data_IF_033793584810
#
_entry.id   IF_033793584810
#
_cell.length_a   1.000
_cell.length_b   1.000
_cell.length_c   1.000
_cell.angle_alpha   90.00
_cell.angle_beta   90.00
_cell.angle_gamma   90.00
#
_symmetry.space_group_name_H-M   'P 1'
#
loop_
_entity.id
_entity.type
_entity.pdbx_description
1 polymer ?
#
# COMPACT_ATOMS: atom_id res chain seq x y z
N UNK A 1 26.41 -0.58 -4.84
CA UNK A 1 25.15 -1.95 -4.37
C UNK A 1 23.68 -1.27 -3.90
N UNK A 2 23.21 -1.81 -4.75
CA UNK A 2 21.76 -1.68 -4.85
C UNK A 2 20.90 -2.68 -3.91
N UNK A 3 20.45 -2.41 -3.05
CA UNK A 3 18.76 -3.12 -2.20
C UNK A 3 17.56 -2.64 -3.17
N UNK A 4 16.76 -3.39 -3.78
CA UNK A 4 15.20 -2.88 -4.38
C UNK A 4 14.26 -3.94 -3.26
N UNK A 5 13.66 -2.56 -2.75
CA UNK A 5 12.33 -2.54 -1.72
C UNK A 5 11.15 -2.96 -3.38
N UNK A 6 11.08 -4.09 -3.34
CA UNK A 6 9.89 -4.85 -3.92
C UNK A 6 8.76 -4.96 -3.32
N UNK A 7 8.46 -4.74 -2.15
CA UNK A 7 7.82 -5.45 -1.82
C UNK A 7 6.04 -5.89 -2.18
N UNK A 8 5.81 -4.78 -3.20
CA UNK A 8 4.81 -4.30 -3.49
C UNK A 8 5.48 -4.96 -5.62
N UNK A 9 5.90 -4.29 -5.45
CA UNK A 9 6.19 -4.38 -7.64
C UNK A 9 6.23 -5.96 -7.47
N UNK A 10 7.14 -6.61 -6.56
CA UNK A 10 8.06 -7.72 -6.96
C UNK A 10 6.82 -8.96 -7.37
N UNK A 11 5.71 -8.63 -7.21
CA UNK A 11 4.36 -9.73 -7.99
C UNK A 11 3.53 -9.02 -8.63
N UNK A 12 4.13 -7.74 -9.14
CA UNK A 12 3.05 -6.94 -10.25
C UNK A 12 4.36 -7.15 -11.21
N UNK A 13 5.25 -6.29 -11.38
CA UNK A 13 6.56 -5.85 -12.73
C UNK A 13 6.81 -7.39 -13.25
N UNK A 14 6.95 -8.35 -12.48
CA UNK A 14 7.54 -9.43 -13.76
C UNK A 14 6.32 -10.01 -14.83
N UNK A 15 5.10 -9.72 -14.24
CA UNK A 15 3.41 -9.92 -14.95
C UNK A 15 3.26 -8.92 -15.74
N UNK A 16 3.47 -8.02 -15.39
CA UNK A 16 2.78 -6.91 -16.45
C UNK A 16 3.43 -5.95 -17.16
N UNK A 17 4.35 -5.91 -16.56
CA UNK A 17 5.66 -4.85 -17.22
C UNK A 17 7.32 -5.49 -17.34
N UNK A 18 7.51 -7.03 -17.95
CA UNK A 18 8.39 -7.78 -17.89
C UNK A 18 9.99 -6.95 -18.68
N UNK A 19 9.35 -6.24 -19.56
CA UNK A 19 10.32 -5.36 -20.11
C UNK A 19 11.24 -4.41 -19.53
N UNK A 20 10.27 -3.79 -18.13
CA UNK A 20 11.35 -3.07 -17.17
C UNK A 20 12.27 -3.56 -16.17
N UNK A 21 13.46 -3.40 -16.21
CA UNK A 21 14.59 -3.86 -15.60
C UNK A 21 14.73 -2.94 -14.27
N UNK A 22 14.63 -3.70 -13.42
CA UNK A 22 14.45 -3.31 -11.93
C UNK A 22 15.09 -4.64 -10.74
N UNK A 23 15.24 -5.77 -11.59
CA UNK A 23 15.73 -6.70 -10.73
C UNK A 23 17.39 -7.35 -10.97
N UNK A 24 17.38 -8.36 -11.02
CA UNK A 24 19.08 -8.72 -11.29
C UNK A 24 19.52 -8.82 -12.68
N UNK A 25 18.98 -8.17 -13.39
CA UNK A 25 18.99 -7.74 -15.30
C UNK A 25 20.11 -6.50 -14.79
N UNK A 26 19.90 -5.73 -13.70
CA UNK A 26 20.70 -4.79 -13.64
C UNK A 26 22.45 -5.14 -12.77
N UNK A 27 23.39 -4.75 -12.84
CA UNK A 27 24.55 -5.21 -12.37
C UNK A 27 25.26 -5.07 -10.89
N UNK A 28 24.17 -3.78 -10.71
CA UNK A 28 24.74 -2.86 -9.11
C UNK A 28 23.44 -3.85 -8.32
N UNK A 29 22.10 -4.44 -8.91
CA UNK A 29 21.16 -4.61 -7.92
C UNK A 29 22.12 -6.14 -7.19
N UNK A 30 22.38 -6.33 -6.06
CA UNK A 30 22.73 -7.41 -5.11
C UNK A 30 21.68 -7.77 -4.39
N UNK A 31 20.29 -7.14 -4.18
CA UNK A 31 19.57 -8.04 -3.50
C UNK A 31 18.08 -7.30 -3.61
N UNK A 32 16.91 -8.09 -3.22
CA UNK A 32 15.67 -7.98 -3.53
C UNK A 32 14.89 -8.61 -1.99
N UNK A 33 13.83 -7.93 -1.38
CA UNK A 33 12.66 -8.02 -1.01
C UNK A 33 11.71 -8.05 -1.42
N UNK A 34 10.73 -9.38 -1.53
CA UNK A 34 9.37 -8.84 -1.61
C UNK A 34 8.30 -9.58 -0.41
N UNK A 35 7.01 -9.00 -0.83
CA UNK A 35 6.16 -9.21 0.56
C UNK A 35 5.20 -10.11 -0.44
N UNK A 36 5.02 -11.63 0.08
CA UNK A 36 3.84 -12.67 -0.29
C UNK A 36 2.83 -12.40 0.12
N UNK A 37 2.78 -12.05 1.55
CA UNK A 37 1.63 -11.58 2.20
C UNK A 37 0.57 -9.88 1.21
N UNK A 38 1.67 -9.33 0.00
CA UNK A 38 1.12 -8.49 -0.65
C UNK A 38 0.00 -8.69 -1.95
N UNK A 39 1.15 -8.83 -2.94
CA UNK A 39 0.66 -9.50 -4.28
C UNK A 39 0.82 -10.55 -4.55
N UNK A 40 1.54 -11.17 -3.67
CA UNK A 40 1.74 -12.93 -3.34
C UNK A 40 0.80 -13.79 -3.55
N UNK A 41 -0.62 -12.86 -2.48
CA UNK A 41 -1.69 -13.39 -2.51
C UNK A 41 -1.90 -15.10 -1.31
N UNK A 42 -0.91 -14.55 -0.50
CA UNK A 42 -1.15 -15.10 0.78
C UNK A 42 -1.31 -14.05 2.41
N UNK A 43 -1.82 -15.00 3.21
CA UNK A 43 -1.76 -14.27 4.79
C UNK A 43 -0.79 -13.24 4.87
N UNK A 44 -0.81 -13.05 5.97
CA UNK A 44 0.48 -11.87 6.45
C UNK A 44 1.26 -13.15 7.02
N UNK A 45 2.39 -12.99 7.52
CA UNK A 45 3.73 -13.90 7.59
C UNK A 45 4.61 -14.21 6.85
N UNK A 46 4.73 -14.13 5.66
CA UNK A 46 5.76 -14.31 4.50
C UNK A 46 6.48 -12.76 4.31
N UNK A 47 7.57 -12.82 3.94
CA UNK A 47 8.87 -11.88 2.86
C UNK A 47 9.83 -12.47 2.32
N UNK A 48 10.04 -11.98 1.22
CA UNK A 48 10.98 -12.85 0.74
C UNK A 48 12.18 -12.18 0.63
N UNK A 49 13.63 -12.40 0.77
CA UNK A 49 14.69 -11.55 0.17
C UNK A 49 15.88 -12.58 0.06
N UNK A 50 15.88 -12.10 -1.27
CA UNK A 50 16.49 -12.83 -2.38
C UNK A 50 18.16 -12.59 -3.37
N UNK A 51 19.10 -12.87 -2.35
CA UNK A 51 20.24 -12.15 -2.78
C UNK A 51 20.90 -12.93 -4.22
N UNK A 52 21.21 -11.67 -4.83
CA UNK A 52 22.02 -12.01 -6.59
C UNK A 52 23.16 -13.55 -6.13
N UNK A 53 24.45 -13.37 -5.12
CA UNK A 53 24.91 -14.43 -4.52
C UNK A 53 25.24 -14.27 -3.06
N UNK A 54 25.74 -15.53 -2.56
CA UNK A 54 26.05 -15.70 -1.24
C UNK A 54 26.95 -14.67 -0.58
N UNK A 55 28.09 -14.14 -1.20
CA UNK A 55 28.99 -13.47 -0.88
C UNK A 55 28.29 -11.99 -0.80
N UNK A 56 27.13 -11.43 -1.32
CA UNK A 56 26.38 -10.47 -0.87
C UNK A 56 25.90 -10.63 0.83
N UNK A 57 25.38 -11.93 1.25
CA UNK A 57 24.71 -11.76 2.53
C UNK A 57 25.52 -11.79 3.77
N UNK A 58 25.66 -11.26 4.23
CA UNK A 58 26.59 -10.56 5.74
C UNK A 58 26.55 -11.72 7.00
N UNK A 59 28.00 -11.99 6.92
CA UNK A 59 28.45 -13.02 7.61
C UNK A 59 27.79 -12.69 9.03
N UNK A 60 27.93 -12.32 9.71
CA UNK A 60 27.21 -11.32 10.65
C UNK A 60 25.20 -11.76 10.95
N UNK A 61 24.95 -12.00 9.55
CA UNK A 61 23.50 -12.38 9.80
C UNK A 61 23.30 -14.09 9.82
N UNK A 62 24.17 -14.73 9.84
CA UNK A 62 24.50 -15.98 9.94
C UNK A 62 24.86 -16.34 10.85
N UNK A 63 24.17 -17.06 11.94
CA UNK A 63 24.82 -17.90 12.95
C UNK A 63 24.62 -20.03 12.77
N UNK A 64 25.78 -20.50 12.90
CA UNK A 64 25.58 -22.00 13.03
C UNK A 64 24.89 -22.33 14.45
N UNK A 65 23.75 -23.52 14.22
CA UNK A 65 23.31 -24.24 15.57
C UNK A 65 23.22 -25.82 15.34
N UNK A 66 23.93 -25.96 16.44
CA UNK A 66 23.85 -27.67 16.43
C UNK A 66 22.28 -28.08 17.21
N UNK A 67 21.84 -27.75 18.11
CA UNK A 67 20.87 -28.45 19.13
C UNK A 67 19.78 -29.36 18.20
N UNK A 68 19.82 -29.40 16.79
CA UNK A 68 19.34 -30.45 16.62
C UNK A 68 19.23 -31.57 15.81
N UNK A 69 21.09 -31.68 16.67
CA UNK A 69 21.51 -33.25 16.39
C UNK A 69 22.30 -32.78 14.84
N UNK A 70 22.15 -31.70 14.28
CA UNK A 70 23.49 -31.41 13.07
C UNK A 70 23.73 -29.81 12.65
N UNK A 71 24.92 -29.49 12.09
CA UNK A 71 25.14 -27.75 12.22
C UNK A 71 24.28 -27.31 11.17
N UNK A 72 23.41 -26.37 11.19
CA UNK A 72 22.47 -25.86 10.44
C UNK A 72 22.46 -24.01 10.83
N UNK A 73 22.85 -23.45 9.78
CA UNK A 73 23.02 -22.40 9.10
C UNK A 73 21.49 -21.70 9.17
N UNK A 74 21.42 -20.86 10.21
CA UNK A 74 20.29 -19.85 10.37
C UNK A 74 20.29 -18.62 10.30
N UNK A 75 19.45 -17.51 9.53
CA UNK A 75 19.72 -16.56 8.96
C UNK A 75 18.15 -15.89 9.61
N UNK A 76 18.75 -15.03 10.52
CA UNK A 76 17.61 -14.17 11.11
C UNK A 76 17.15 -14.44 12.93
N UNK A 77 16.25 -13.62 13.41
CA UNK A 77 16.73 -13.82 15.06
C UNK A 77 15.67 -14.66 15.07
N UNK A 78 14.80 -14.85 14.57
CA UNK A 78 13.26 -15.87 15.30
C UNK A 78 13.78 -17.38 14.80
N UNK A 79 13.82 -18.42 15.76
CA UNK A 79 14.15 -19.83 15.34
C UNK A 79 12.93 -20.78 14.69
N UNK A 80 11.62 -20.92 15.93
CA UNK A 80 10.51 -21.48 15.14
C UNK A 80 10.06 -20.71 14.40
N UNK A 81 9.60 -21.04 13.17
CA UNK A 81 8.55 -20.10 12.34
C UNK A 81 7.80 -20.60 11.99
N UNK A 82 5.87 -20.40 11.86
CA UNK A 82 5.01 -21.05 11.04
C UNK A 82 5.37 -20.78 9.70
N UNK A 83 5.22 -22.13 9.15
CA UNK A 83 4.84 -22.42 7.66
C UNK A 83 3.84 -22.15 6.74
N UNK A 84 3.07 -22.21 7.40
CA UNK A 84 1.67 -21.93 6.71
C UNK A 84 1.46 -21.36 5.56
N UNK A 85 2.36 -20.32 5.92
CA UNK A 85 1.88 -19.00 4.69
C UNK A 85 3.04 -19.30 3.48
N UNK A 86 4.54 -19.89 3.52
CA UNK A 86 5.24 -21.06 2.84
C UNK A 86 4.56 -21.55 1.71
N UNK A 87 3.70 -22.60 2.10
CA UNK A 87 3.24 -23.57 1.92
C UNK A 87 1.87 -22.93 1.10
N UNK A 88 1.40 -21.73 1.26
CA UNK A 88 0.32 -21.31 1.00
C UNK A 88 0.74 -20.73 -0.36
N UNK A 89 2.03 -19.79 -0.17
CA UNK A 89 2.50 -19.23 -1.53
C UNK A 89 2.91 -20.41 -2.78
N UNK A 90 3.88 -21.52 -2.02
CA UNK A 90 3.92 -22.78 -2.99
C UNK A 90 2.52 -22.66 -3.57
N UNK A 91 1.76 -23.17 -2.64
CA UNK A 91 -0.10 -24.17 -3.15
C UNK A 91 -0.28 -22.88 -4.36
N UNK A 92 -0.01 -21.34 -4.27
CA UNK A 92 -0.85 -20.04 -5.60
C UNK A 92 0.29 -20.41 -6.16
N UNK A 93 1.72 -20.57 -6.48
CA UNK A 93 2.84 -20.61 -7.63
C UNK A 93 2.18 -22.14 -8.49
N UNK A 94 1.88 -23.16 -7.50
CA UNK A 94 1.56 -24.08 -8.85
C UNK A 94 0.06 -24.05 -9.18
N UNK A 95 -1.06 -23.40 -8.66
CA UNK A 95 -2.40 -23.29 -8.98
C UNK A 95 -2.58 -22.06 -9.90
N UNK A 96 -1.66 -21.20 -9.95
CA UNK A 96 -1.84 -19.96 -10.83
C UNK A 96 -1.23 -19.47 -11.94
N UNK A 97 0.11 -20.35 -11.65
CA UNK A 97 1.60 -20.28 -12.54
C UNK A 97 1.73 -18.45 -13.20
N UNK A 98 2.36 -18.78 -13.76
CA UNK A 98 2.84 -17.04 -14.78
C UNK A 98 1.59 -16.62 -15.19
N UNK A 99 0.38 -17.35 -15.69
CA UNK A 99 -0.54 -16.60 -16.51
C UNK A 99 -1.86 -16.21 -15.75
N UNK A 100 -1.91 -17.25 -14.19
CA UNK A 100 -3.22 -17.18 -13.26
C UNK A 100 -2.14 -15.22 -12.70
N UNK A 101 -1.26 -15.41 -12.14
CA UNK A 101 -0.79 -14.41 -11.47
C UNK A 101 -1.02 -13.23 -12.37
N UNK A 102 -0.69 -12.90 -13.55
CA UNK A 102 -1.22 -12.24 -14.68
C UNK A 102 -2.13 -11.71 -14.97
N UNK A 103 -2.72 -12.71 -14.76
CA UNK A 103 -4.67 -12.20 -15.24
C UNK A 103 -5.04 -11.24 -13.36
N UNK A 104 -4.45 -11.98 -12.24
CA UNK A 104 -5.48 -11.17 -10.97
C UNK A 104 -4.74 -9.66 -10.62
N UNK A 105 -3.19 -9.68 -11.34
CA UNK A 105 -2.67 -8.17 -11.34
C UNK A 105 -3.22 -7.21 -12.09
N UNK A 106 -3.80 -8.10 -13.57
CA UNK A 106 -3.84 -7.07 -14.43
C UNK A 106 -4.95 -6.64 -13.87
N UNK A 107 -6.21 -7.34 -13.69
CA UNK A 107 -7.93 -7.19 -12.80
C UNK A 107 -7.69 -6.04 -12.14
N UNK A 108 -6.42 -6.47 -11.31
CA UNK A 108 -6.35 -5.36 -9.84
C UNK A 108 -5.87 -3.48 -10.79
N UNK A 109 -4.82 -3.55 -11.64
CA UNK A 109 -4.32 -2.32 -11.88
C UNK A 109 -5.56 -2.23 -13.05
N UNK A 110 -5.97 -2.77 -13.59
CA UNK A 110 -7.55 -2.48 -14.49
C UNK A 110 -8.44 -1.48 -13.50
N UNK A 111 -8.88 -1.76 -12.44
CA UNK A 111 -9.73 -0.95 -10.95
C UNK A 111 -8.96 -0.41 -10.93
N UNK A 112 -7.65 -0.38 -10.84
CA UNK A 112 -6.74 1.20 -9.92
C UNK A 112 -6.96 2.16 -11.10
N UNK A 113 -6.81 1.96 -12.13
CA UNK A 113 -6.40 2.56 -13.37
C UNK A 113 -8.11 3.49 -13.93
N UNK A 114 -9.17 2.53 -13.46
CA UNK A 114 -10.51 3.33 -13.36
C UNK A 114 -10.84 3.87 -12.48
N UNK A 115 -10.29 3.95 -11.53
CA UNK A 115 -10.36 4.98 -10.07
C UNK A 115 -9.96 5.86 -10.64
N UNK A 116 -8.41 5.55 -10.48
CA UNK A 116 -7.94 6.70 -10.87
C UNK A 116 -8.43 7.75 -11.81
N UNK A 117 -8.41 7.69 -13.15
CA UNK A 117 -9.67 7.99 -14.38
C UNK A 117 -10.59 8.72 -13.56
N UNK A 118 -11.47 8.10 -13.16
CA UNK A 118 -12.68 8.85 -12.68
C UNK A 118 -12.71 9.51 -11.25
N UNK A 119 -12.05 9.53 -9.93
CA UNK A 119 -11.49 10.61 -9.60
C UNK A 119 -10.82 11.46 -9.87
N UNK A 120 -9.90 11.51 -11.01
CA UNK A 120 -9.58 12.38 -11.84
C UNK A 120 -10.33 13.91 -12.53
N UNK A 121 -11.33 13.60 -12.83
CA UNK A 121 -12.89 13.89 -13.35
C UNK A 121 -13.22 14.74 -12.46
N UNK A 122 -13.34 14.86 -11.03
CA UNK A 122 -13.83 15.52 -9.89
C UNK A 122 -13.33 16.79 -9.95
N UNK A 123 -14.19 17.68 -9.87
CA UNK A 123 -13.08 18.92 -9.67
C UNK A 123 -12.44 19.37 -8.07
N UNK A 124 -12.96 18.93 -7.16
CA UNK A 124 -12.17 18.78 -5.94
C UNK A 124 -11.04 17.97 -6.08
N UNK A 125 -10.46 17.25 -6.42
CA UNK A 125 -9.72 16.40 -6.42
C UNK A 125 -8.47 16.64 -7.21
N UNK A 126 -7.24 15.98 -7.14
CA UNK A 126 -6.03 16.11 -8.02
C UNK A 126 -5.34 14.97 -7.62
N UNK A 127 -4.99 14.32 -8.55
CA UNK A 127 -4.24 12.90 -8.87
C UNK A 127 -3.01 13.46 -9.06
N UNK A 128 -2.18 12.64 -7.95
CA UNK A 128 -0.73 12.67 -7.59
C UNK A 128 0.19 12.38 -8.96
N UNK A 129 0.12 11.19 -9.47
CA UNK A 129 0.33 10.33 -10.40
C UNK A 129 -0.07 10.37 -11.74
N UNK A 130 0.50 10.94 -12.76
CA UNK A 130 -0.25 10.96 -14.12
C UNK A 130 -0.32 9.35 -14.62
N UNK A 131 -0.05 8.55 -14.02
CA UNK A 131 -0.08 7.33 -14.72
C UNK A 131 -0.20 5.94 -13.07
N UNK A 132 -1.17 5.15 -13.74
CA UNK A 132 -0.82 4.26 -12.64
C UNK A 132 0.07 3.05 -12.80
N UNK A 133 1.20 3.01 -11.62
CA UNK A 133 2.20 2.39 -11.99
C UNK A 133 2.37 1.03 -11.08
N UNK A 134 1.50 0.92 -10.39
CA UNK A 134 0.96 -0.02 -9.63
C UNK A 134 -0.39 0.06 -9.35
N UNK A 135 -1.00 -1.20 -9.12
CA UNK A 135 -2.49 -1.42 -8.46
C UNK A 135 -2.93 -0.34 -7.11
N UNK A 136 -2.31 0.89 -7.19
CA UNK A 136 -2.21 1.78 -5.66
C UNK A 136 -2.27 3.20 -6.73
N UNK A 137 -3.21 4.24 -6.23
CA UNK A 137 -2.74 5.67 -6.71
C UNK A 137 -3.11 6.57 -5.21
N UNK A 138 -2.48 7.83 -5.69
CA UNK A 138 -3.03 8.75 -4.60
C UNK A 138 -3.61 10.38 -5.28
N UNK A 139 -4.09 10.52 -4.52
CA UNK A 139 -4.70 12.13 -4.45
C UNK A 139 -4.95 12.93 -3.75
N UNK A 140 -5.07 14.03 -3.88
CA UNK A 140 -5.47 15.36 -2.82
C UNK A 140 -6.51 16.04 -3.34
N UNK A 141 -6.63 16.84 -2.51
CA UNK A 141 -7.39 18.33 -2.68
C UNK A 141 -7.09 18.84 -3.88
N UNK A 142 -7.76 19.23 -4.82
CA UNK A 142 -7.12 20.51 -5.94
C UNK A 142 -7.25 21.86 -5.27
N UNK A 143 -5.94 22.35 -5.16
CA UNK A 143 -5.28 22.78 -4.31
C UNK A 143 -6.18 24.52 -4.75
N UNK A 144 -6.82 24.63 -5.29
CA UNK A 144 -7.89 25.82 -5.96
C UNK A 144 -8.87 25.61 -4.96
N UNK A 145 -9.51 24.49 -4.76
CA UNK A 145 -10.59 24.04 -3.85
C UNK A 145 -10.55 23.58 -2.40
N UNK A 146 -9.44 23.68 -2.54
CA UNK A 146 -8.84 23.65 -0.58
C UNK A 146 -8.94 25.09 -0.03
N UNK A 147 -8.46 25.77 -0.90
CA UNK A 147 -8.72 27.29 -0.68
C UNK A 147 -10.09 27.59 0.12
N UNK A 148 -10.90 26.65 -0.25
CA UNK A 148 -12.75 27.11 -0.06
C UNK A 148 -13.58 26.08 0.52
N UNK A 149 -12.93 25.39 0.55
CA UNK A 149 -13.47 24.30 1.12
C UNK A 149 -13.68 24.07 2.62
N UNK A 150 -14.88 24.04 3.30
CA UNK A 150 -15.17 24.05 4.71
C UNK A 150 -14.66 22.55 4.86
N UNK A 151 -14.18 21.39 4.42
CA UNK A 151 -13.55 20.37 5.02
C UNK A 151 -12.65 20.03 4.29
N UNK A 152 -11.52 18.76 4.97
CA UNK A 152 -10.46 18.35 5.11
C UNK A 152 -11.20 16.82 3.92
N UNK A 153 -9.92 16.37 2.95
CA UNK A 153 -9.79 14.70 3.76
C UNK A 153 -10.11 14.02 4.18
N UNK A 154 -9.61 14.50 5.65
CA UNK A 154 -9.81 13.88 6.65
C UNK A 154 -11.20 13.58 7.37
N UNK A 155 -12.26 14.84 6.68
CA UNK A 155 -13.48 14.27 7.01
C UNK A 155 -14.15 13.15 5.90
N UNK A 156 -13.92 13.55 4.67
CA UNK A 156 -13.90 12.34 3.84
C UNK A 156 -13.46 11.07 4.14
N UNK A 157 -12.73 10.67 4.81
CA UNK A 157 -11.93 9.50 5.31
C UNK A 157 -12.93 9.21 6.38
N UNK A 158 -13.53 10.24 7.00
CA UNK A 158 -14.51 9.31 8.04
C UNK A 158 -16.20 9.08 7.70
N UNK A 159 -16.42 10.13 6.46
CA UNK A 159 -17.63 9.80 6.27
C UNK A 159 -17.73 7.95 5.21
N UNK A 160 -16.44 8.54 4.24
CA UNK A 160 -16.33 6.74 4.33
C UNK A 160 -16.77 5.72 4.88
N UNK A 161 -15.46 5.44 6.08
CA UNK A 161 -15.37 4.69 7.14
C UNK A 161 -17.02 4.22 7.77
N UNK A 162 -18.02 5.45 7.78
CA UNK A 162 -19.62 5.28 7.59
C UNK A 162 -19.70 4.13 7.39
N UNK A 163 -19.72 3.94 5.95
CA UNK A 163 -20.13 3.21 4.67
C UNK A 163 -19.32 2.11 4.78
N UNK A 164 -17.93 1.35 5.43
CA UNK A 164 -17.44 0.49 5.73
C UNK A 164 -16.79 0.56 4.59
N UNK A 165 -16.25 1.57 4.17
CA UNK A 165 -14.81 1.57 3.52
C UNK A 165 -13.43 2.21 4.06
N UNK A 166 -12.68 1.37 3.85
CA UNK A 166 -10.95 1.85 4.90
C UNK A 166 -10.33 2.72 3.94
N UNK A 167 -10.79 3.84 3.51
CA UNK A 167 -9.48 4.79 2.00
C UNK A 167 -8.87 5.60 3.39
N UNK A 168 -7.29 5.54 4.26
CA UNK A 168 -6.82 6.22 4.56
C UNK A 168 -6.35 7.59 3.95
N UNK A 169 -6.35 9.09 4.58
CA UNK A 169 -5.93 10.16 4.50
C UNK A 169 -4.92 10.32 5.28
N UNK A 170 -3.85 10.86 4.87
CA UNK A 170 -2.34 11.31 5.74
C UNK A 170 -1.54 11.82 5.27
N UNK A 171 -0.76 12.83 5.93
CA UNK A 171 0.18 13.69 5.19
C UNK A 171 1.46 13.31 4.64
N UNK A 172 1.96 13.93 3.94
CA UNK A 172 3.36 13.77 2.61
C UNK A 172 4.49 13.65 3.94
N UNK A 173 5.37 12.61 3.48
CA UNK A 173 6.80 12.81 4.34
C UNK A 173 7.00 14.39 4.73
N UNK A 174 8.21 14.13 5.32
CA UNK A 174 9.60 15.31 5.34
C UNK A 174 9.39 16.11 4.11
N UNK A 175 9.26 17.76 4.79
CA UNK A 175 9.48 19.10 3.71
C UNK A 175 7.70 19.06 3.02
N UNK A 176 6.74 17.76 3.14
CA UNK A 176 5.76 17.82 2.27
C UNK A 176 4.77 17.66 3.11
N UNK A 177 4.35 17.93 5.03
CA UNK A 177 3.95 17.26 5.84
C UNK A 177 2.20 18.36 5.41
N UNK A 178 2.71 19.31 4.84
CA UNK A 178 1.34 20.39 4.72
C UNK A 178 0.33 20.05 3.67
N UNK A 179 1.13 18.84 3.06
CA UNK A 179 0.16 18.07 1.89
C UNK A 179 -0.41 16.73 2.35
N UNK A 180 -2.07 16.90 2.16
CA UNK A 180 -2.52 15.36 3.10
C UNK A 180 -3.46 15.01 1.64
N UNK A 181 -2.72 13.46 1.57
CA UNK A 181 -3.56 12.78 0.27
C UNK A 181 -4.22 11.56 0.86
N UNK A 182 -5.01 10.86 -0.20
CA UNK A 182 -5.63 9.83 0.50
C UNK A 182 -5.38 8.72 -0.56
N UNK A 183 -5.33 7.63 -0.32
CA UNK A 183 -4.66 5.99 -1.11
C UNK A 183 -5.56 5.25 -1.21
N UNK A 184 -5.93 4.60 -2.39
CA UNK A 184 -6.56 3.79 -2.76
C UNK A 184 -5.11 2.48 -3.05
N UNK A 185 -5.83 1.40 -2.61
CA UNK A 185 -4.91 0.04 -2.93
C UNK A 185 -5.85 -0.76 -3.53
N UNK A 186 -5.62 -1.24 -4.98
CA UNK A 186 -6.78 -2.22 -5.55
C UNK A 186 -6.14 -3.36 -5.62
N UNK A 187 -6.89 -4.92 -4.70
CA UNK A 187 -5.99 -5.63 -4.14
C UNK A 187 -7.33 -6.94 -4.99
N UNK A 188 -6.69 -8.50 -4.98
CA UNK A 188 -7.50 -9.18 -5.15
C UNK A 188 -8.39 -9.17 -3.99
N UNK A 189 -9.88 -9.89 -5.02
CA UNK A 189 -11.63 -9.66 -4.69
C UNK A 189 -11.67 -8.30 -4.28
N UNK A 190 -11.61 -7.03 -5.06
CA UNK A 190 -12.18 -5.67 -5.34
C UNK A 190 -12.38 -5.74 -6.46
N UNK A 191 -13.74 -5.86 -6.46
CA UNK A 191 -14.78 -6.37 -7.77
C UNK A 191 -14.49 -4.85 -8.74
N UNK A 192 -15.14 -4.42 -9.74
CA UNK A 192 -15.48 -3.49 -10.81
C UNK A 192 -16.80 -2.51 -10.14
N UNK A 193 -17.70 -3.89 -9.60
CA UNK A 193 -19.34 -3.04 -8.81
C UNK A 193 -18.55 -2.65 -7.71
N UNK A 194 -17.64 -3.17 -6.84
CA UNK A 194 -17.06 -2.13 -5.23
C UNK A 194 -16.66 -1.16 -5.72
N UNK A 195 -15.98 -0.92 -6.74
CA UNK A 195 -15.58 0.41 -7.39
C UNK A 195 -16.75 1.53 -7.48
N UNK A 196 -17.18 0.85 -8.74
CA UNK A 196 -18.40 1.69 -8.19
C UNK A 196 -19.55 2.02 -7.33
N UNK A 197 -19.73 1.48 -6.26
CA UNK A 197 -20.14 1.56 -4.88
C UNK A 197 -18.98 2.18 -4.35
N UNK A 198 -17.88 2.28 -4.29
CA UNK A 198 -16.92 3.62 -3.61
C UNK A 198 -16.94 4.67 -4.48
N UNK A 199 -17.02 4.56 -5.51
CA UNK A 199 -16.92 6.28 -6.61
C UNK A 199 -18.68 6.81 -6.04
N UNK A 200 -19.39 5.72 -5.84
CA UNK A 200 -20.70 6.57 -5.65
C UNK A 200 -20.79 7.05 -4.10
N UNK A 201 -20.07 6.22 -3.30
CA UNK A 201 -20.06 6.95 -1.83
C UNK A 201 -19.86 8.13 -1.86
N UNK A 202 -18.01 8.00 -2.42
CA UNK A 202 -17.12 9.13 -2.58
C UNK A 202 -18.05 10.18 -3.26
N UNK A 203 -18.59 10.38 -4.41
CA UNK A 203 -19.60 11.18 -4.87
C UNK A 203 -20.74 11.83 -3.84
N UNK A 204 -21.21 10.76 -3.01
CA UNK A 204 -22.50 11.63 -2.37
C UNK A 204 -21.77 12.26 -0.78
N UNK A 205 -20.62 11.57 -0.28
CA UNK A 205 -19.83 12.17 0.72
C UNK A 205 -19.36 14.10 0.70
N UNK A 206 -18.72 14.10 -0.85
CA UNK A 206 -18.14 15.43 -1.44
C UNK A 206 -19.74 15.87 -1.28
N UNK A 207 -20.55 15.69 -1.88
CA UNK A 207 -22.02 16.63 -2.39
C UNK A 207 -22.27 16.73 -0.64
N UNK A 208 -22.29 16.12 0.46
CA UNK A 208 -22.63 16.55 1.77
C UNK A 208 -21.82 17.31 2.45
N UNK A 209 -20.18 17.21 2.37
CA UNK A 209 -19.61 18.09 2.64
C UNK A 209 -19.47 19.70 2.26
N UNK A 210 -19.93 19.37 0.57
CA UNK A 210 -19.78 20.50 -0.02
C UNK A 210 -21.10 21.81 0.70
N UNK A 211 -21.74 21.18 1.39
CA UNK A 211 -23.18 22.17 1.52
C UNK A 211 -22.79 22.53 3.46
N UNK A 212 -21.40 22.34 3.73
CA UNK A 212 -21.29 22.91 5.09
C UNK A 212 -21.03 24.06 4.74
N UNK A 213 -21.76 24.74 5.57
CA UNK A 213 -22.08 26.97 5.26
C UNK A 213 -20.52 27.01 6.96
N UNK A 214 -19.88 26.26 7.78
CA UNK A 214 -18.78 26.54 8.44
C UNK A 214 -17.78 25.62 8.41
N UNK A 215 -16.50 25.48 8.81
CA UNK A 215 -15.42 25.06 8.52
C UNK A 215 -15.36 23.84 9.73
N UNK A 216 -15.13 22.46 9.08
CA UNK A 216 -15.63 21.35 10.09
C UNK A 216 -13.84 21.32 10.97
N UNK A 217 -14.33 20.40 12.44
CA UNK A 217 -13.02 20.87 13.11
C UNK A 217 -11.63 20.35 12.66
N UNK A 218 -11.76 19.79 11.71
CA UNK A 218 -9.95 19.27 11.20
C UNK A 218 -9.90 20.41 10.51
N UNK A 219 -10.70 21.11 9.59
CA UNK A 219 -10.38 22.46 8.88
C UNK A 219 -9.68 23.30 9.54
N UNK A 220 -10.33 23.47 10.83
CA UNK A 220 -10.19 24.39 11.80
C UNK A 220 -8.59 24.40 11.81
N UNK A 221 -8.50 23.10 12.60
CA UNK A 221 -6.69 22.35 12.57
C UNK A 221 -5.60 22.52 11.92
N UNK A 222 -6.24 22.22 10.93
CA UNK A 222 -5.45 22.29 9.38
C UNK A 222 -5.04 23.97 9.08
N UNK A 223 -6.07 24.74 9.57
CA UNK A 223 -6.16 26.29 9.37
C UNK A 223 -5.02 26.57 10.51
N UNK A 224 -5.16 26.37 11.75
CA UNK A 224 -3.89 26.65 12.77
C UNK A 224 -2.70 26.42 12.44
N UNK A 225 -2.36 25.66 11.49
CA UNK A 225 -0.70 25.57 11.88
C UNK A 225 -0.96 24.23 12.73
N UNK A 226 -1.54 23.31 12.89
CA UNK A 226 -1.79 22.28 14.42
C UNK A 226 -2.01 21.27 13.11
N UNK A 227 -1.16 20.31 13.19
CA UNK A 227 -1.37 19.68 12.51
C UNK A 227 -2.09 17.95 13.02
N UNK A 228 -3.13 17.58 12.83
CA UNK A 228 -3.51 16.68 13.67
C UNK A 228 -2.69 15.50 13.80
N UNK A 229 -2.42 15.30 15.13
CA UNK A 229 -1.48 14.62 15.45
C UNK A 229 -2.67 13.70 15.44
N UNK A 230 -3.14 12.86 14.62
CA UNK A 230 -3.96 11.43 14.89
C UNK A 230 -3.12 10.37 15.35
N UNK A 231 -2.22 10.39 16.86
CA UNK A 231 -2.20 9.37 17.91
C UNK A 231 -3.34 8.35 17.24
N UNK A 232 -3.54 6.92 16.67
CA UNK A 232 -4.24 6.34 17.38
C UNK A 232 -3.89 6.21 18.77
N UNK A 233 -4.91 6.79 19.96
CA UNK A 233 -4.88 6.58 21.21
C UNK A 233 -5.25 5.10 20.82
N UNK A 234 -4.41 3.99 21.46
CA UNK A 234 -4.57 2.66 21.77
C UNK A 234 -4.87 3.20 23.15
N UNK A 235 -6.04 3.31 23.29
CA UNK A 235 -6.60 3.70 24.90
C UNK A 235 -5.72 2.94 26.38
N UNK A 236 -5.15 3.88 26.61
CA UNK A 236 -4.11 3.86 28.09
C UNK A 236 -4.70 2.93 28.68
N UNK A 237 -4.06 1.78 29.27
CA UNK A 237 -4.30 1.11 30.06
C UNK A 237 -3.67 1.65 31.26
N UNK A 238 -4.73 2.22 32.46
CA UNK A 238 -3.75 2.52 33.69
C UNK A 238 -3.46 1.26 33.84
N UNK A 239 -1.86 1.48 34.56
CA UNK A 239 -0.89 0.75 35.74
C UNK A 239 -1.97 1.00 36.30
N UNK A 240 -2.43 -0.15 37.16
CA UNK A 240 -2.80 -0.91 38.62
C UNK A 240 -1.34 -1.31 38.78
#
# INVERSE_FOLDING_TARGET
CIHVDAASGGFILPFLKPHVKWDFRLDNVISISTSGHKYGLVYPGLGWTIWRDKQYLPSEMSFSVNYLGADITQVGLNFSRPAAQVLGQYYQFIRLGFQGYKAVQQNSMDIAEYLHGEIGKMPQFKNYSQEVENPLFVWSLNPKYDKVANWTLYDLQYKLQQNGWMVPAYTMPKDLEQCVVMRIVCRQGFSRDMADMLLTDIRMAVSELDKLSYPTQSRVDVNRNNHPKHSFNHGGRKKL
#
